data_IF_664747194253
#
_entry.id   IF_664747194253
#
_cell.length_a   1.000
_cell.length_b   1.000
_cell.length_c   1.000
_cell.angle_alpha   90.00
_cell.angle_beta   90.00
_cell.angle_gamma   90.00
#
_symmetry.space_group_name_H-M   'P 1'
#
loop_
_entity.id
_entity.type
_entity.pdbx_description
1 polymer ?
#
# COMPACT_ATOMS: atom_id res chain seq x y z
N UNK A 1 -31.14 4.95 18.14
CA UNK A 1 -30.34 6.26 18.09
C UNK A 1 -30.84 6.40 16.74
N UNK A 2 -30.96 7.06 15.69
CA UNK A 2 -30.46 7.22 14.48
C UNK A 2 -28.82 6.67 14.23
N UNK A 3 -28.80 5.94 13.08
CA UNK A 3 -27.79 5.31 12.83
C UNK A 3 -27.07 6.20 12.35
N UNK A 4 -25.76 6.84 12.84
CA UNK A 4 -25.22 7.82 11.97
C UNK A 4 -24.41 7.46 11.15
N UNK A 5 -24.63 8.05 9.48
CA UNK A 5 -23.95 7.93 8.84
C UNK A 5 -22.71 8.07 9.01
N UNK A 6 -21.79 7.32 9.19
CA UNK A 6 -20.21 7.40 9.18
C UNK A 6 -19.30 7.62 8.07
N UNK A 7 -20.07 7.32 6.92
CA UNK A 7 -19.69 7.61 5.45
C UNK A 7 -19.40 9.30 5.14
N UNK A 8 -20.03 10.13 6.05
CA UNK A 8 -19.83 11.36 5.34
C UNK A 8 -18.83 11.92 5.91
N UNK A 9 -17.40 12.34 5.19
CA UNK A 9 -16.49 12.59 5.89
C UNK A 9 -16.41 14.45 5.51
N UNK A 10 -16.84 14.93 6.54
CA UNK A 10 -17.23 16.15 6.97
C UNK A 10 -15.65 17.00 6.29
N UNK A 11 -16.00 17.85 5.25
CA UNK A 11 -15.61 19.12 4.98
C UNK A 11 -14.77 20.26 5.67
N UNK A 12 -13.51 20.29 5.47
CA UNK A 12 -12.73 21.71 6.14
C UNK A 12 -11.37 21.68 5.72
N UNK A 13 -10.59 23.06 6.02
CA UNK A 13 -9.73 23.22 5.65
C UNK A 13 -8.20 22.77 6.14
N UNK A 14 -8.48 21.91 7.00
CA UNK A 14 -7.53 21.01 7.46
C UNK A 14 -6.63 19.46 6.29
N UNK A 15 -7.96 19.38 5.78
CA UNK A 15 -7.87 18.74 4.54
C UNK A 15 -7.32 18.55 3.53
N UNK A 16 -6.19 18.67 2.63
CA UNK A 16 -5.92 18.90 1.16
C UNK A 16 -6.94 18.10 0.19
N UNK A 17 -6.61 19.04 -0.51
CA UNK A 17 -7.13 18.47 -1.78
C UNK A 17 -6.29 17.90 -2.79
N UNK A 18 -6.50 16.74 -2.82
CA UNK A 18 -5.29 16.37 -4.53
C UNK A 18 -5.28 16.91 -5.72
N UNK A 19 -4.65 17.11 -6.75
CA UNK A 19 -4.41 17.57 -8.07
C UNK A 19 -6.05 16.54 -8.73
N UNK A 20 -5.96 15.85 -8.51
CA UNK A 20 -7.36 15.14 -8.90
C UNK A 20 -8.70 15.48 -8.49
N UNK A 21 -8.65 16.10 -7.54
CA UNK A 21 -10.22 15.89 -6.83
C UNK A 21 -11.03 16.44 -7.69
N UNK A 22 -11.28 17.75 -7.95
CA UNK A 22 -12.06 18.13 -9.16
C UNK A 22 -12.23 17.64 -9.73
N UNK A 23 -11.53 16.62 -11.07
CA UNK A 23 -11.75 16.11 -11.69
C UNK A 23 -12.55 14.41 -11.54
N UNK A 24 -11.67 14.21 -10.16
CA UNK A 24 -12.75 12.68 -9.81
C UNK A 24 -14.50 13.11 -9.51
N UNK A 25 -14.72 14.36 -9.01
CA UNK A 25 -16.00 14.61 -8.30
C UNK A 25 -16.93 14.72 -10.06
N UNK A 26 -16.68 15.09 -10.87
CA UNK A 26 -17.78 14.51 -12.05
C UNK A 26 -18.02 12.62 -12.39
N UNK A 27 -17.01 12.14 -11.62
CA UNK A 27 -17.30 11.10 -11.89
C UNK A 27 -17.88 10.58 -10.58
N UNK A 28 -19.09 11.09 -9.73
CA UNK A 28 -19.57 10.88 -8.71
C UNK A 28 -19.35 9.87 -7.86
N UNK A 29 -17.89 10.03 -6.88
CA UNK A 29 -17.87 8.84 -6.22
C UNK A 29 -18.54 9.10 -5.00
N UNK A 30 -18.79 7.64 -4.53
CA UNK A 30 -20.09 7.10 -3.19
C UNK A 30 -18.77 7.21 -2.30
N UNK A 31 -17.86 7.09 -1.99
CA UNK A 31 -17.21 7.78 -0.29
C UNK A 31 -16.14 7.78 -0.47
N UNK A 32 -15.89 8.52 0.69
CA UNK A 32 -14.30 9.24 0.73
C UNK A 32 -13.96 8.52 2.31
N UNK A 33 -12.38 8.94 2.46
CA UNK A 33 -11.83 8.88 3.52
C UNK A 33 -10.69 10.10 3.91
N UNK A 34 -9.69 10.35 5.05
CA UNK A 34 -8.86 11.41 5.05
C UNK A 34 -7.83 10.28 4.97
N UNK A 35 -7.15 10.22 4.16
CA UNK A 35 -5.72 9.61 3.90
C UNK A 35 -4.31 10.57 3.78
N UNK A 36 -3.30 10.82 4.44
CA UNK A 36 -1.82 11.62 5.06
C UNK A 36 -2.62 13.07 4.83
N UNK A 37 -3.85 13.53 5.50
CA UNK A 37 -4.49 14.86 5.43
C UNK A 37 -5.03 15.31 4.30
N UNK A 38 -5.21 14.26 2.85
CA UNK A 38 -5.83 15.00 2.32
C UNK A 38 -7.27 13.67 2.00
N UNK A 39 -8.47 14.77 1.38
CA UNK A 39 -9.58 13.18 0.45
C UNK A 39 -9.21 12.90 -0.56
N UNK A 40 -9.82 11.68 -0.07
CA UNK A 40 -9.15 10.13 -0.69
C UNK A 40 -10.45 9.61 -1.25
N UNK A 41 -10.82 9.65 -2.41
CA UNK A 41 -11.78 8.91 -2.55
C UNK A 41 -11.86 7.21 -3.18
N UNK A 42 -12.98 6.92 -2.59
CA UNK A 42 -12.46 5.42 -1.89
C UNK A 42 -13.40 4.45 -2.99
N UNK A 43 -14.53 4.80 -3.43
CA UNK A 43 -15.27 4.27 -4.05
C UNK A 43 -16.37 4.76 -5.03
N UNK A 44 -16.20 4.62 -6.45
CA UNK A 44 -17.60 5.15 -7.63
C UNK A 44 -18.58 4.19 -7.80
N UNK A 45 -18.45 2.88 -7.54
CA UNK A 45 -19.49 1.90 -7.26
C UNK A 45 -19.80 0.94 -6.45
N UNK A 46 -20.42 -0.37 -6.72
CA UNK A 46 -20.17 -1.21 -5.89
C UNK A 46 -18.85 -1.81 -6.04
N UNK A 47 -18.51 -2.59 -4.69
CA UNK A 47 -17.30 -3.28 -4.42
C UNK A 47 -16.74 -4.36 -5.62
N UNK A 48 -17.98 -4.79 -5.52
CA UNK A 48 -17.99 -5.71 -6.85
C UNK A 48 -17.88 -5.62 -8.37
N UNK A 49 -18.53 -4.94 -8.77
CA UNK A 49 -18.45 -3.86 -9.88
C UNK A 49 -17.01 -3.37 -10.22
N UNK A 50 -16.01 -2.63 -8.52
CA UNK A 50 -15.13 -2.22 -9.35
C UNK A 50 -14.26 -3.45 -9.33
N UNK A 51 -14.32 -4.36 -8.09
CA UNK A 51 -13.46 -5.65 -7.97
C UNK A 51 -13.12 -6.20 -9.77
N UNK A 52 -14.39 -6.44 -9.85
CA UNK A 52 -14.37 -7.20 -11.49
C UNK A 52 -14.15 -6.51 -12.83
N UNK A 53 -14.01 -4.64 -12.86
CA UNK A 53 -13.25 -4.26 -13.68
C UNK A 53 -11.98 -4.00 -13.80
N UNK A 54 -11.31 -4.28 -12.11
CA UNK A 54 -9.71 -4.69 -12.03
C UNK A 54 -9.15 -6.06 -12.88
N UNK A 55 -10.13 -6.85 -12.64
CA UNK A 55 -9.68 -8.23 -12.77
C UNK A 55 -9.94 -8.36 -14.40
N UNK A 56 -10.59 -7.49 -15.19
CA UNK A 56 -10.91 -7.98 -15.99
C UNK A 56 -10.49 -6.97 -17.50
N UNK A 57 -10.49 -5.21 -16.92
CA UNK A 57 -10.87 -4.14 -18.01
C UNK A 57 -9.42 -3.15 -16.98
N UNK A 58 -9.44 -1.53 -16.84
CA UNK A 58 -8.67 -0.87 -16.59
C UNK A 58 -9.32 0.00 -15.56
N UNK A 59 -8.59 -0.13 -14.00
CA UNK A 59 -9.05 0.82 -12.91
C UNK A 59 -8.53 2.01 -13.25
N UNK A 60 -9.00 3.35 -12.44
CA UNK A 60 -7.49 4.37 -12.32
C UNK A 60 -8.17 4.87 -10.68
N UNK A 61 -7.06 5.12 -10.18
CA UNK A 61 -7.27 5.32 -9.00
C UNK A 61 -6.48 6.59 -8.39
N UNK A 62 -7.23 7.73 -7.79
CA UNK A 62 -6.48 8.96 -7.34
C UNK A 62 -5.86 8.80 -6.13
N UNK A 63 -4.42 8.36 -6.00
CA UNK A 63 -3.70 7.99 -5.18
C UNK A 63 -2.85 8.77 -4.92
N UNK A 64 -2.90 10.29 -5.37
CA UNK A 64 -1.74 11.20 -4.95
C UNK A 64 -1.85 11.78 -3.54
N UNK A 65 -3.03 10.96 -2.70
CA UNK A 65 -2.52 11.08 -1.24
C UNK A 65 -1.73 10.18 -0.18
N UNK A 66 -1.39 9.26 -1.15
CA UNK A 66 0.36 8.91 -1.17
C UNK A 66 1.10 10.27 -1.08
N UNK A 67 1.64 10.86 -0.20
CA UNK A 67 2.53 12.17 -0.06
C UNK A 67 3.74 11.59 -0.66
N UNK A 68 4.67 11.68 -1.31
CA UNK A 68 6.29 11.69 -1.87
C UNK A 68 7.11 12.34 -0.77
N UNK A 69 7.71 11.18 -0.19
CA UNK A 69 9.16 11.78 0.98
C UNK A 69 10.06 11.95 -0.39
N UNK A 70 11.01 12.97 -0.40
CA UNK A 70 12.08 12.93 -1.22
C UNK A 70 13.30 13.12 -0.44
N UNK A 71 14.09 12.41 -0.42
CA UNK A 71 15.59 12.46 0.61
C UNK A 71 16.87 12.96 -1.14
N UNK A 72 17.08 13.21 -0.63
CA UNK A 72 18.52 13.86 -2.23
C UNK A 72 19.28 14.49 -1.57
N UNK A 73 20.52 15.14 -1.90
CA UNK A 73 21.84 15.72 -1.69
C UNK A 73 23.27 14.85 -1.76
N UNK A 74 24.19 14.88 -1.27
CA UNK A 74 25.52 14.28 -1.37
C UNK A 74 25.75 13.15 -0.97
N UNK A 75 24.63 12.88 0.31
CA UNK A 75 24.44 11.96 1.36
C UNK A 75 23.23 11.14 1.39
N UNK A 76 22.48 11.60 0.03
CA UNK A 76 21.23 11.19 0.40
C UNK A 76 21.02 9.75 0.36
N UNK A 77 21.48 9.01 -0.21
CA UNK A 77 22.15 7.23 -0.38
C UNK A 77 21.73 7.12 1.34
N UNK A 78 23.08 7.85 1.89
CA UNK A 78 23.11 7.20 3.15
C UNK A 78 22.32 7.07 4.26
N UNK A 79 21.79 8.66 4.29
CA UNK A 79 20.28 8.84 4.85
C UNK A 79 19.34 8.03 4.61
N UNK A 80 18.94 7.66 3.36
CA UNK A 80 17.76 6.90 2.88
C UNK A 80 17.96 5.36 3.70
N UNK A 81 19.56 4.91 3.44
CA UNK A 81 19.80 3.69 3.89
C UNK A 81 19.41 3.61 5.74
N UNK A 82 19.52 4.63 6.62
CA UNK A 82 19.42 4.80 7.65
C UNK A 82 17.85 4.64 8.07
N UNK A 83 17.20 4.83 7.31
CA UNK A 83 15.31 4.68 7.76
C UNK A 83 14.94 3.04 7.26
N UNK A 84 15.81 2.31 6.62
CA UNK A 84 15.39 1.28 6.46
C UNK A 84 16.58 -0.31 6.40
N UNK A 85 15.84 -1.49 6.84
CA UNK A 85 16.46 -2.50 7.12
C UNK A 85 17.33 -3.22 5.99
N UNK A 86 16.56 -2.55 5.00
CA UNK A 86 16.48 -3.16 3.17
C UNK A 86 17.79 -2.48 2.73
N UNK A 87 18.84 -3.57 2.03
CA UNK A 87 20.11 -3.03 1.62
C UNK A 87 19.78 -2.38 -0.39
N UNK A 88 19.82 -1.12 0.30
CA UNK A 88 19.24 -0.43 -1.25
C UNK A 88 20.64 -0.37 -1.81
N UNK A 89 21.90 -1.44 -1.66
CA UNK A 89 22.84 -0.99 -2.92
C UNK A 89 22.56 -1.62 -3.79
N UNK A 90 21.47 -2.97 -3.62
CA UNK A 90 20.98 -3.93 -4.50
C UNK A 90 19.96 -3.05 -5.59
N UNK A 91 19.74 -1.84 -5.35
CA UNK A 91 18.76 -0.91 -6.12
C UNK A 91 19.47 -0.13 -6.76
N UNK A 92 19.45 -0.68 -8.28
CA UNK A 92 19.76 0.21 -9.09
C UNK A 92 19.09 1.57 -9.35
N UNK A 93 19.56 2.99 -9.99
CA UNK A 93 19.07 3.80 -10.70
C UNK A 93 18.12 3.87 -11.76
N UNK A 94 16.49 3.81 -11.63
CA UNK A 94 15.74 3.28 -12.54
C UNK A 94 14.65 2.41 -11.50
N UNK A 95 15.34 1.81 -10.61
CA UNK A 95 14.36 1.12 -10.13
C UNK A 95 14.01 1.49 -8.32
N UNK A 96 12.99 0.60 -8.77
CA UNK A 96 11.80 1.20 -7.47
C UNK A 96 11.94 -0.45 -6.45
N UNK A 97 11.89 -0.45 -5.20
CA UNK A 97 11.64 -1.34 -4.00
C UNK A 97 10.48 -1.24 -3.33
N UNK A 98 9.91 -2.06 -2.79
CA UNK A 98 9.45 -2.11 -1.40
C UNK A 98 10.12 -1.92 -0.08
N UNK A 99 9.89 -0.83 0.98
CA UNK A 99 11.05 -0.91 1.84
C UNK A 99 10.24 -0.96 2.96
N UNK A 100 10.67 -1.42 3.97
CA UNK A 100 10.03 -0.85 5.84
C UNK A 100 10.95 0.61 6.11
N UNK A 101 10.42 1.18 6.37
CA UNK A 101 10.92 2.59 7.38
C UNK A 101 10.62 2.22 8.55
N UNK A 102 11.60 1.81 9.34
CA UNK A 102 11.59 1.21 10.62
C UNK A 102 12.20 2.19 12.08
N UNK A 103 11.49 2.52 13.36
CA UNK A 103 12.63 3.39 14.15
C UNK A 103 13.76 1.89 14.46
N UNK A 104 14.46 2.79 15.79
CA UNK A 104 15.30 2.05 16.76
C UNK A 104 15.37 0.35 17.07
N UNK A 105 14.01 0.06 17.29
CA UNK A 105 13.43 -0.94 18.03
C UNK A 105 13.22 -1.82 17.34
N UNK A 106 13.17 -1.39 15.80
CA UNK A 106 12.39 -2.16 14.45
C UNK A 106 11.14 -1.97 14.50
N UNK A 107 10.26 -1.30 14.99
CA UNK A 107 8.96 -0.77 14.94
C UNK A 107 8.49 -0.20 12.83
N UNK A 108 7.45 -0.59 12.95
CA UNK A 108 7.29 -0.42 11.16
C UNK A 108 6.90 1.18 11.36
N UNK A 109 7.59 1.81 11.63
CA UNK A 109 7.11 3.40 10.73
C UNK A 109 5.77 3.53 9.63
N UNK A 110 6.01 3.30 8.73
CA UNK A 110 5.46 3.15 7.14
C UNK A 110 6.65 1.83 6.31
N UNK A 111 5.85 1.90 5.25
CA UNK A 111 5.90 0.78 4.23
C UNK A 111 5.97 0.95 2.96
N UNK A 112 6.71 2.07 2.29
CA UNK A 112 6.66 2.59 1.05
C UNK A 112 7.46 2.04 0.19
N UNK A 113 6.61 1.94 -0.99
CA UNK A 113 7.17 1.32 -2.25
C UNK A 113 8.37 3.17 -2.46
N UNK A 114 9.93 2.74 -2.01
CA UNK A 114 10.88 3.24 -2.87
C UNK A 114 11.25 3.39 -3.96
N UNK A 115 12.09 4.29 -5.01
CA UNK A 115 11.94 4.64 -6.28
C UNK A 115 13.25 5.33 -6.21
N UNK A 116 14.30 4.53 -6.34
CA UNK A 116 15.90 5.30 -6.74
C UNK A 116 15.67 6.29 -7.72
N UNK A 117 15.44 7.49 -7.70
CA UNK A 117 15.58 8.54 -8.69
C UNK A 117 16.80 9.00 -9.49
N UNK A 118 18.09 9.27 -8.70
CA UNK A 118 19.59 9.34 -9.19
C UNK A 118 20.37 8.94 -8.06
N UNK A 119 21.36 8.79 -8.35
CA UNK A 119 22.52 7.85 -7.06
C UNK A 119 22.34 8.88 -6.05
N UNK A 120 21.90 9.57 -5.49
CA UNK A 120 22.03 10.18 -3.83
C UNK A 120 20.21 10.79 -3.64
N UNK A 121 19.09 10.33 -5.21
CA UNK A 121 17.94 10.85 -4.74
C UNK A 121 16.50 9.62 -4.75
N UNK A 122 15.88 9.61 -3.74
CA UNK A 122 15.14 8.43 -3.48
C UNK A 122 13.70 9.21 -2.74
N UNK A 123 12.64 8.37 -3.86
CA UNK A 123 11.50 9.11 -3.68
C UNK A 123 10.83 7.77 -2.58
N UNK A 124 9.72 8.08 -1.42
CA UNK A 124 8.76 7.00 -0.69
C UNK A 124 7.61 7.68 -1.07
N UNK A 125 6.86 6.56 -1.64
CA UNK A 125 5.32 6.38 -2.09
C UNK A 125 4.80 6.16 -0.38
N UNK A 126 4.36 7.21 0.57
CA UNK A 126 4.06 7.17 2.01
C UNK A 126 2.85 6.62 2.21
N UNK A 127 2.32 5.60 3.06
CA UNK A 127 0.97 5.16 3.83
C UNK A 127 1.11 6.06 4.80
N UNK A 128 -0.20 6.47 4.85
CA UNK A 128 -0.94 7.36 5.87
C UNK A 128 -0.39 7.53 7.52
N UNK A 129 1.30 7.85 7.48
CA UNK A 129 2.11 7.95 8.93
C UNK A 129 3.16 9.15 8.49
N UNK A 130 3.18 9.62 9.71
CA UNK A 130 4.14 10.57 10.49
C UNK A 130 5.68 10.29 9.61
N UNK A 131 6.06 10.01 8.80
CA UNK A 131 7.40 9.70 8.13
C UNK A 131 7.59 10.41 7.66
N UNK A 132 7.22 11.10 7.14
CA UNK A 132 7.92 12.64 6.55
C UNK A 132 8.61 13.66 8.30
N UNK A 133 7.52 13.32 9.23
CA UNK A 133 8.21 14.22 9.93
C UNK A 133 8.96 13.06 10.99
N UNK A 134 8.87 12.17 11.36
CA UNK A 134 10.05 10.96 11.41
C UNK A 134 11.40 11.12 10.72
N UNK A 135 11.28 11.07 9.25
CA UNK A 135 12.79 11.33 8.73
C UNK A 135 13.68 12.57 9.29
N UNK A 136 12.83 13.86 9.27
CA UNK A 136 13.14 15.44 9.71
C UNK A 136 13.63 15.06 10.80
N UNK A 137 13.18 14.44 11.94
CA UNK A 137 13.49 14.39 13.56
C UNK A 137 14.63 13.51 13.20
N UNK A 138 14.51 12.48 12.47
CA UNK A 138 15.78 11.60 12.70
C UNK A 138 17.26 12.69 11.93
N UNK A 139 17.17 13.08 10.94
CA UNK A 139 18.17 14.29 10.43
C UNK A 139 19.01 14.98 11.52
N UNK A 140 18.63 15.52 12.86
CA UNK A 140 19.10 16.02 13.54
C UNK A 140 20.19 15.17 14.51
N UNK A 141 19.71 13.90 14.73
CA UNK A 141 20.72 12.99 14.98
C UNK A 141 21.78 13.31 14.07
N UNK A 142 21.64 13.31 12.73
CA UNK A 142 22.42 13.28 11.74
C UNK A 142 22.91 14.34 10.88
N UNK A 143 23.07 15.52 11.85
CA UNK A 143 23.25 16.81 11.39
C UNK A 143 24.78 17.11 10.45
N UNK A 144 25.52 16.24 10.65
CA UNK A 144 27.04 16.60 9.52
C UNK A 144 26.75 15.13 7.87
N UNK A 145 25.24 15.13 7.75
CA UNK A 145 25.23 14.54 6.77
C UNK A 145 24.54 15.80 5.39
N UNK A 146 24.94 15.93 4.51
CA UNK A 146 24.68 16.97 3.45
C UNK A 146 23.05 16.13 2.88
N UNK A 147 22.45 16.67 3.19
CA UNK A 147 20.65 16.11 2.74
C UNK A 147 19.47 17.06 3.03
N UNK A 148 18.70 16.96 2.13
CA UNK A 148 17.45 18.08 1.62
C UNK A 148 16.22 16.66 1.76
N UNK A 149 15.47 16.77 2.85
CA UNK A 149 14.31 16.08 3.42
C UNK A 149 12.96 16.81 2.62
N UNK A 150 12.28 16.53 1.91
CA UNK A 150 11.09 17.34 1.63
C UNK A 150 10.20 16.28 1.46
N UNK A 151 9.10 16.67 1.50
CA UNK A 151 7.57 16.35 0.46
C UNK A 151 7.60 17.12 -1.03
N UNK A 152 7.71 16.20 -1.89
CA UNK A 152 8.34 16.17 -3.01
C UNK A 152 6.57 16.70 -3.75
N UNK A 153 6.33 17.66 -4.72
CA UNK A 153 5.35 18.24 -5.20
C UNK A 153 4.73 17.26 -6.70
N UNK A 154 4.60 16.21 -6.54
CA UNK A 154 4.82 15.18 -7.52
C UNK A 154 2.92 14.22 -7.11
N UNK A 155 2.32 14.26 -8.14
CA UNK A 155 1.26 13.56 -7.76
C UNK A 155 0.36 11.91 -8.52
N UNK A 156 1.02 11.16 -7.72
CA UNK A 156 0.78 9.75 -8.30
C UNK A 156 -0.63 8.98 -8.44
N UNK A 157 -1.11 8.83 -9.68
CA UNK A 157 -2.44 8.10 -10.43
C UNK A 157 -1.83 6.55 -10.39
N UNK A 158 -2.58 5.75 -9.81
CA UNK A 158 -2.59 3.97 -10.16
C UNK A 158 -3.52 4.10 -11.63
N UNK A 159 -2.84 3.17 -12.27
CA UNK A 159 -3.82 2.61 -14.12
C UNK A 159 -3.78 0.92 -13.81
N UNK A 160 -4.73 0.21 -13.06
CA UNK A 160 -4.53 -0.66 -12.57
C UNK A 160 -5.57 -2.06 -13.60
N UNK A 161 -4.62 -2.88 -13.56
CA UNK A 161 -5.62 -4.04 -14.49
C UNK A 161 -5.29 -4.93 -15.47
N UNK A 162 -5.45 -5.92 -16.08
CA UNK A 162 -5.14 -6.69 -17.63
C UNK A 162 -4.67 -5.63 -18.24
N UNK A 163 -5.70 -4.97 -18.92
CA UNK A 163 -5.18 -3.80 -19.95
C UNK A 163 -4.92 -2.41 -19.83
N UNK A 164 -4.05 -2.51 -19.12
CA UNK A 164 -3.33 -1.07 -18.43
C UNK A 164 -2.16 -1.28 -19.39
N UNK A 165 -1.64 -2.21 -19.49
CA UNK A 165 -0.28 -1.78 -21.00
C UNK A 165 -1.25 -1.11 -22.36
N UNK A 166 -1.84 -1.78 -22.71
CA UNK A 166 -2.52 -1.24 -23.62
C UNK A 166 -2.93 0.04 -23.60
N UNK A 167 -3.75 0.81 -22.58
CA UNK A 167 -3.81 2.32 -21.92
C UNK A 167 -2.02 3.09 -22.25
N UNK A 168 -1.40 2.59 -21.30
CA UNK A 168 -0.24 3.12 -21.40
C UNK A 168 0.92 3.00 -22.30
N UNK A 169 0.48 1.58 -23.04
CA UNK A 169 0.98 2.08 -24.66
C UNK A 169 0.44 3.38 -25.66
N UNK A 170 -0.69 3.18 -25.57
CA UNK A 170 -1.31 4.36 -26.56
C UNK A 170 -1.09 5.84 -25.81
N UNK A 171 -0.16 6.19 -24.52
CA UNK A 171 -0.25 7.23 -23.85
C UNK A 171 0.96 7.58 -23.96
N UNK A 172 1.92 6.45 -23.70
CA UNK A 172 3.31 6.97 -23.59
C UNK A 172 4.21 5.98 -25.07
N UNK A 173 3.53 5.48 -25.39
CA UNK A 173 4.08 4.55 -26.68
C UNK A 173 4.88 3.06 -26.11
N UNK A 174 5.31 2.57 -27.24
CA UNK A 174 5.98 0.83 -27.11
C UNK A 174 7.06 0.90 -25.69
N UNK A 175 7.57 1.65 -25.78
CA UNK A 175 8.68 1.51 -24.46
C UNK A 175 8.18 0.54 -23.20
N UNK A 176 7.23 1.37 -22.71
CA UNK A 176 6.37 1.00 -21.67
C UNK A 176 6.42 -0.68 -21.75
N UNK A 177 5.84 -1.11 -22.58
CA UNK A 177 5.61 -2.24 -22.64
C UNK A 177 7.00 -3.51 -21.97
N UNK A 178 8.24 -2.38 -22.22
CA UNK A 178 9.50 -3.26 -21.85
C UNK A 178 9.77 -3.32 -20.35
N UNK A 179 9.14 -2.08 -19.39
CA UNK A 179 9.22 -0.92 -18.94
C UNK A 179 8.95 -2.72 -17.46
N UNK A 180 10.31 -2.98 -16.75
CA UNK A 180 10.05 -4.56 -15.59
C UNK A 180 9.11 -3.61 -14.57
N UNK A 181 8.73 -4.88 -13.79
CA UNK A 181 8.06 -4.89 -12.67
C UNK A 181 8.86 -4.25 -11.78
N UNK A 182 8.96 -3.09 -10.83
CA UNK A 182 9.43 -2.09 -9.98
C UNK A 182 11.13 -1.76 -10.82
N UNK A 183 10.41 -0.83 -11.73
CA UNK A 183 10.99 0.13 -12.90
C UNK A 183 10.23 0.99 -12.94
N UNK A 184 10.99 2.22 -13.26
CA UNK A 184 10.32 3.04 -13.99
C UNK A 184 11.22 3.66 -14.87
N UNK A 185 10.28 5.17 -15.91
CA UNK A 185 11.28 5.47 -16.61
C UNK A 185 10.08 6.89 -16.66
N UNK A 186 10.93 7.98 -17.31
CA UNK A 186 10.15 9.32 -17.52
C UNK A 186 9.50 8.93 -19.20
N UNK A 187 8.47 10.02 -18.87
CA UNK A 187 7.46 9.97 -20.07
C UNK A 187 6.71 11.21 -20.20
N UNK A 188 6.22 11.60 -21.39
CA UNK A 188 5.35 12.64 -21.73
C UNK A 188 3.65 12.09 -22.24
N UNK A 189 2.87 12.60 -21.43
CA UNK A 189 1.60 12.18 -21.74
C UNK A 189 0.81 13.80 -22.39
N UNK A 190 0.90 13.80 -23.58
CA UNK A 190 -0.32 14.82 -24.67
C UNK A 190 0.65 16.46 -23.87
N UNK A 191 1.98 16.26 -23.44
CA UNK A 191 2.76 17.65 -23.24
C UNK A 191 2.94 17.56 -21.63
N UNK A 192 2.29 16.58 -21.02
CA UNK A 192 2.49 16.68 -19.53
C UNK A 192 3.78 15.73 -18.68
N UNK A 193 4.71 16.12 -18.49
CA UNK A 193 5.74 15.56 -18.06
C UNK A 193 5.45 14.55 -16.86
N UNK A 194 5.75 13.22 -16.84
CA UNK A 194 5.22 12.08 -15.82
C UNK A 194 6.83 11.16 -15.85
N UNK A 195 6.78 10.64 -14.32
CA UNK A 195 7.63 9.57 -14.39
C UNK A 195 6.28 8.36 -14.37
N UNK A 196 6.50 7.16 -14.79
CA UNK A 196 5.59 6.04 -15.22
C UNK A 196 6.38 4.87 -14.51
N UNK A 197 6.05 4.20 -13.57
CA UNK A 197 6.35 3.27 -12.53
C UNK A 197 5.66 1.89 -13.22
N UNK A 198 6.51 0.62 -13.13
CA UNK A 198 5.53 -0.59 -13.26
C UNK A 198 5.39 -1.22 -11.37
N UNK A 199 4.45 -0.26 -10.78
CA UNK A 199 4.10 -0.88 -9.43
C UNK A 199 2.28 -0.89 -9.44
N UNK A 200 2.16 -1.02 -8.24
CA UNK A 200 0.93 -0.82 -7.31
C UNK A 200 0.29 -1.75 -6.43
N UNK A 201 -0.67 -1.30 -5.64
CA UNK A 201 -1.19 -1.93 -4.93
C UNK A 201 -2.58 -2.66 -4.71
N UNK A 202 -2.45 -3.21 -6.11
CA UNK A 202 -3.59 -4.33 -6.46
C UNK A 202 -3.18 -5.83 -6.67
N UNK A 203 -1.75 -5.80 -6.84
CA UNK A 203 -1.70 -7.20 -6.99
C UNK A 203 -1.74 -7.79 -8.38
N UNK A 204 -2.38 -7.11 -9.48
CA UNK A 204 -2.41 -7.10 -10.76
C UNK A 204 -1.58 -6.68 -11.55
N UNK A 205 -1.85 -6.79 -12.79
CA UNK A 205 -1.29 -6.21 -13.87
C UNK A 205 -1.22 -4.48 -13.69
N UNK A 206 -0.45 -3.82 -13.44
CA UNK A 206 -0.32 -2.21 -13.77
C UNK A 206 0.51 -1.57 -13.62
N UNK A 207 0.42 0.41 -13.46
CA UNK A 207 1.21 0.80 -13.64
C UNK A 207 1.31 2.20 -12.61
N UNK A 208 1.44 2.84 -11.99
CA UNK A 208 1.76 4.15 -11.17
C UNK A 208 2.30 5.55 -12.43
N UNK A 209 1.64 6.69 -12.21
CA UNK A 209 2.11 8.21 -13.26
C UNK A 209 2.05 8.51 -12.18
N UNK A 210 3.43 9.23 -11.59
CA UNK A 210 4.00 10.22 -11.31
C UNK A 210 3.31 11.73 -12.21
N UNK A 211 2.40 12.42 -11.82
CA UNK A 211 2.37 13.52 -12.43
C UNK A 211 3.32 14.89 -11.92
N UNK A 212 4.63 15.43 -12.59
CA UNK A 212 5.16 16.23 -12.75
C UNK A 212 5.18 17.80 -12.19
N UNK A 213 3.99 18.21 -13.27
CA UNK A 213 2.95 19.47 -12.90
C UNK A 213 1.55 19.21 -12.32
N UNK A 214 1.60 19.24 -11.01
CA UNK A 214 0.53 18.94 -10.42
C UNK A 214 -0.82 19.71 -10.68
N UNK A 215 -0.41 20.89 -10.89
CA UNK A 215 -1.27 22.20 -11.48
C UNK A 215 -2.29 21.58 -12.77
N UNK A 216 -1.07 20.57 -13.59
CA UNK A 216 -2.02 19.88 -14.61
C UNK A 216 -2.63 18.26 -14.29
N UNK A 217 -3.22 18.29 -12.64
CA UNK A 217 -3.83 17.37 -12.34
C UNK A 217 -4.91 16.94 -13.39
N UNK A 218 -6.18 17.70 -13.13
CA UNK A 218 -7.78 17.45 -13.89
C UNK A 218 -7.19 17.41 -15.43
N UNK A 219 -6.23 18.03 -16.04
CA UNK A 219 -6.23 17.66 -17.36
C UNK A 219 -5.53 15.79 -17.85
N UNK A 220 -4.77 15.35 -16.55
CA UNK A 220 -4.02 14.15 -16.66
C UNK A 220 -5.12 13.37 -16.48
N UNK A 221 -6.07 13.28 -15.51
CA UNK A 221 -7.17 12.69 -15.25
C UNK A 221 -8.36 12.37 -16.21
N UNK A 222 -8.39 13.93 -17.40
CA UNK A 222 -9.16 13.62 -18.28
C UNK A 222 -8.83 12.97 -19.00
N UNK A 223 -7.80 13.10 -19.30
CA UNK A 223 -6.44 12.19 -20.66
C UNK A 223 -6.81 10.96 -20.34
N UNK A 224 -6.69 10.33 -19.50
CA UNK A 224 -6.76 8.95 -18.74
C UNK A 224 -8.26 8.45 -19.56
N UNK A 225 -9.05 9.03 -18.63
CA UNK A 225 -10.20 8.80 -19.02
C UNK A 225 -10.71 8.27 -20.28
N UNK A 226 -10.45 9.54 -21.19
CA UNK A 226 -10.64 9.66 -22.52
C UNK A 226 -9.76 8.75 -23.19
N UNK A 227 -8.60 8.19 -23.28
CA UNK A 227 -7.97 7.43 -24.63
C UNK A 227 -8.16 5.84 -23.38
N UNK A 228 -8.85 5.98 -22.52
CA UNK A 228 -8.58 4.38 -21.36
C UNK A 228 -10.77 4.10 -22.07
N UNK A 229 -11.32 4.51 -22.36
CA UNK A 229 -12.45 4.19 -23.47
C UNK A 229 -12.59 2.53 -23.81
N UNK A 230 -11.54 2.80 -25.17
CA UNK A 230 -11.70 1.54 -25.49
C UNK A 230 -10.87 0.07 -24.36
N UNK A 231 -10.56 1.09 -23.71
CA UNK A 231 -10.10 -0.47 -22.02
C UNK A 231 -11.10 -0.61 -21.53
N UNK A 232 -12.34 0.04 -21.18
CA UNK A 232 -13.06 0.02 -20.34
C UNK A 232 -12.87 0.96 -19.04
N UNK A 233 -11.47 2.06 -18.62
CA UNK A 233 -11.44 2.46 -17.86
C UNK A 233 -11.93 3.00 -16.88
N UNK A 234 -12.50 3.00 -15.43
CA UNK A 234 -13.25 3.78 -15.25
C UNK A 234 -12.35 4.18 -13.64
N UNK A 235 -12.90 5.27 -13.27
CA UNK A 235 -12.54 5.82 -11.83
C UNK A 235 -12.70 4.49 -10.69
N UNK A 236 -12.13 4.31 -9.74
CA UNK A 236 -12.65 3.16 -8.49
C UNK A 236 -11.49 4.04 -7.40
N UNK A 237 -11.82 3.34 -6.06
CA UNK A 237 -11.65 3.20 -5.10
C UNK A 237 -10.63 2.02 -4.91
N UNK A 238 -9.17 2.27 -3.94
CA UNK A 238 -8.24 0.85 -3.44
C UNK A 238 -9.29 -0.41 -3.24
N UNK A 239 -8.87 -1.39 -3.98
CA UNK A 239 -9.82 -2.55 -3.84
C UNK A 239 -9.27 -3.59 -2.58
N UNK A 240 -9.76 -3.31 -1.66
CA UNK A 240 -9.69 -4.20 -0.08
C UNK A 240 -9.65 -5.80 -0.49
N UNK A 241 -10.37 -6.04 -1.79
CA UNK A 241 -11.15 -7.37 -1.69
C UNK A 241 -9.29 -7.71 -2.24
N UNK A 242 -8.80 -7.28 -3.42
CA UNK A 242 -7.41 -7.34 -4.22
C UNK A 242 -6.32 -7.55 -3.43
N UNK A 243 -6.09 -6.20 -2.36
CA UNK A 243 -4.85 -6.31 -1.21
C UNK A 243 -4.92 -7.22 -0.67
N UNK A 244 -6.31 -8.19 0.16
CA UNK A 244 -6.47 -9.34 0.92
C UNK A 244 -6.35 -10.21 0.36
N UNK A 245 -6.84 -10.52 -0.73
CA UNK A 245 -6.47 -11.89 -1.79
C UNK A 245 -4.76 -12.25 -1.90
N UNK A 246 -3.96 -10.83 -2.06
CA UNK A 246 -2.64 -10.81 -2.60
C UNK A 246 -1.37 -10.41 -1.58
N UNK A 247 -2.49 -10.44 -0.23
CA UNK A 247 -1.50 -10.33 1.16
C UNK A 247 -0.76 -9.09 1.35
N UNK A 248 -1.50 -7.90 0.40
CA UNK A 248 -1.16 -6.34 0.98
C UNK A 248 -1.21 -6.11 2.16
N UNK A 249 -1.00 -5.44 3.10
CA UNK A 249 -1.24 -5.06 4.56
C UNK A 249 -1.39 -3.83 4.34
N UNK A 250 -2.35 -2.95 5.15
CA UNK A 250 -3.07 -1.27 5.31
C UNK A 250 -1.69 -1.13 6.23
N UNK A 251 -0.69 -0.42 6.46
CA UNK A 251 -0.46 0.61 7.67
C UNK A 251 -1.06 1.14 8.15
N UNK A 252 -1.37 1.14 9.91
CA UNK A 252 -2.41 2.16 10.20
C UNK A 252 -3.77 1.40 10.99
N UNK A 253 -4.65 0.03 9.39
CA UNK A 253 -4.89 -1.07 10.01
C UNK A 253 -4.18 -2.15 10.34
N UNK A 254 -3.45 -2.76 9.58
CA UNK A 254 -3.09 -4.35 9.54
C UNK A 254 -1.90 -4.02 10.39
N UNK A 255 -1.23 -3.26 10.19
CA UNK A 255 0.10 -2.79 11.29
C UNK A 255 0.42 -1.52 11.53
N UNK A 256 1.14 -1.29 12.74
CA UNK A 256 1.38 0.41 13.05
C UNK A 256 3.12 -0.32 13.29
N UNK A 257 3.74 1.17 13.86
CA UNK A 257 4.70 1.10 14.35
C UNK A 257 5.25 0.29 15.77
N UNK A 258 4.00 -0.53 16.45
CA UNK A 258 4.13 -1.45 17.42
C UNK A 258 4.19 -2.78 16.94
N UNK A 259 4.78 -3.15 15.68
CA UNK A 259 4.48 -4.21 14.68
C UNK A 259 6.17 -4.17 14.17
N UNK A 260 6.85 -5.14 13.74
CA UNK A 260 7.97 -5.64 13.33
C UNK A 260 7.98 -6.57 12.01
N UNK A 261 8.71 -6.38 11.43
CA UNK A 261 8.77 -7.48 10.22
C UNK A 261 8.47 -8.73 10.64
N UNK A 262 8.84 -9.19 11.31
CA UNK A 262 8.63 -11.18 11.70
C UNK A 262 7.79 -11.19 11.88
N UNK A 263 6.40 -10.21 13.31
CA UNK A 263 5.68 -10.40 13.29
C UNK A 263 4.64 -10.00 12.12
N UNK A 264 4.57 -9.60 10.90
CA UNK A 264 4.17 -9.09 10.21
C UNK A 264 4.46 -9.90 8.79
N UNK A 265 5.60 -10.96 8.78
CA UNK A 265 5.78 -11.93 7.71
C UNK A 265 6.72 -10.99 7.19
N UNK A 266 7.09 -9.75 6.71
CA UNK A 266 7.98 -9.21 6.21
C UNK A 266 9.39 -9.49 6.12
N UNK A 267 10.41 -10.30 6.84
CA UNK A 267 11.44 -10.64 7.37
C UNK A 267 12.26 -10.29 6.38
N UNK A 268 12.04 -11.14 5.04
CA UNK A 268 12.66 -11.09 3.85
C UNK A 268 12.91 -9.33 3.39
N UNK A 269 12.43 -8.42 4.02
CA UNK A 269 13.26 -7.31 3.75
C UNK A 269 14.08 -6.39 4.60
N UNK A 270 14.63 -7.21 5.40
CA UNK A 270 15.59 -7.15 6.70
C UNK A 270 16.76 -7.91 6.07
N UNK A 271 17.98 -7.11 5.30
CA UNK A 271 19.14 -7.44 4.83
C UNK A 271 20.20 -7.83 6.22
N UNK A 272 20.67 -8.52 6.69
CA UNK A 272 21.49 -9.26 7.51
C UNK A 272 22.82 -8.91 7.24
N UNK A 273 23.02 -8.67 6.13
CA UNK A 273 24.72 -8.63 5.96
C UNK A 273 25.00 -6.80 5.83
N UNK A 274 23.81 -5.63 6.25
CA UNK A 274 23.98 -4.69 6.37
C UNK A 274 25.30 -4.58 7.83
N UNK A 275 25.96 -3.72 7.79
CA UNK A 275 26.67 -3.36 9.09
C UNK A 275 25.55 -2.44 9.96
N UNK A 276 25.89 -2.58 11.55
CA UNK A 276 25.23 -2.07 12.50
C UNK A 276 25.05 -0.43 12.39
N UNK A 277 25.92 -0.21 11.32
CA UNK A 277 25.55 1.00 11.48
C UNK A 277 25.03 2.10 10.22
N UNK A 278 24.91 0.62 9.49
CA UNK A 278 24.13 0.92 7.55
C UNK A 278 22.47 1.49 8.26
N UNK A 279 21.61 0.73 9.06
CA UNK A 279 20.49 1.18 9.25
C UNK A 279 20.31 1.12 10.82
N UNK A 280 19.18 2.15 11.37
CA UNK A 280 18.89 2.57 12.58
C UNK A 280 18.41 1.30 13.61
N UNK A 281 17.43 0.30 12.54
CA UNK A 281 16.77 -0.80 13.12
C UNK A 281 17.46 -1.81 12.68
N UNK A 282 18.82 -1.93 12.22
CA UNK A 282 19.01 -3.50 11.71
C UNK A 282 19.67 -4.21 13.40
N UNK A 283 20.09 -3.46 14.02
CA UNK A 283 20.78 -3.88 15.40
C UNK A 283 19.18 -4.68 16.23
N UNK A 284 18.19 -3.99 16.60
CA UNK A 284 17.18 -4.80 17.07
C UNK A 284 16.94 -5.71 16.44
N UNK A 285 16.65 -5.99 14.89
CA UNK A 285 16.34 -6.56 14.17
C UNK A 285 17.40 -8.14 14.38
N UNK A 286 18.44 -8.22 14.48
CA UNK A 286 19.56 -8.98 15.15
C UNK A 286 18.59 -9.76 16.34
N UNK A 287 18.64 -8.77 17.37
CA UNK A 287 18.49 -9.28 18.85
C UNK A 287 16.78 -10.22 18.46
N UNK A 288 15.64 -9.54 17.24
CA UNK A 288 14.50 -9.84 17.60
C UNK A 288 14.47 -11.50 16.65
N UNK A 289 15.54 -11.17 15.64
CA UNK A 289 15.76 -12.91 15.11
C UNK A 289 16.06 -13.67 16.60
N UNK A 290 17.04 -13.17 16.92
CA UNK A 290 17.58 -14.32 18.03
C UNK A 290 16.70 -14.54 19.40
N UNK A 291 15.71 -13.86 19.68
CA UNK A 291 14.70 -13.74 20.51
C UNK A 291 13.46 -14.30 20.44
N UNK A 292 13.11 -14.46 18.94
CA UNK A 292 11.82 -14.91 18.42
C UNK A 292 10.44 -13.51 18.40
N UNK A 293 9.67 -13.46 18.34
CA UNK A 293 8.55 -13.38 18.19
C UNK A 293 7.04 -13.65 18.88
N UNK A 294 6.39 -12.87 19.93
CA UNK A 294 5.21 -13.48 20.41
C UNK A 294 4.11 -13.58 19.47
N UNK A 295 3.70 -13.15 19.04
CA UNK A 295 2.84 -12.92 18.20
C UNK A 295 3.30 -13.10 16.62
N UNK A 296 2.33 -13.28 15.69
CA UNK A 296 2.33 -12.99 13.93
C UNK A 296 0.76 -12.67 13.43
N UNK A 297 0.96 -12.27 12.77
CA UNK A 297 -0.32 -11.50 11.72
C UNK A 297 -0.62 -13.06 10.70
N UNK A 298 -1.53 -13.59 10.31
CA UNK A 298 -1.55 -14.76 9.64
C UNK A 298 -3.33 -14.83 8.40
N UNK A 299 -2.95 -15.15 7.60
CA UNK A 299 -4.59 -15.51 6.78
C UNK A 299 -5.39 -16.26 7.22
N UNK A 300 -6.56 -15.94 7.71
CA UNK A 300 -7.83 -16.37 7.73
C UNK A 300 -9.12 -16.56 6.88
N UNK A 301 -9.63 -17.79 6.80
CA UNK A 301 -10.79 -17.58 5.89
C UNK A 301 -11.76 -17.88 7.29
N UNK A 302 -13.13 -17.27 7.00
CA UNK A 302 -13.90 -17.13 7.94
C UNK A 302 -14.86 -17.39 7.42
N UNK A 303 -16.15 -18.50 8.48
CA UNK A 303 -17.18 -19.26 7.85
C UNK A 303 -18.65 -18.22 7.66
N UNK A 304 -19.68 -18.72 7.23
CA UNK A 304 -20.79 -18.20 7.04
C UNK A 304 -21.01 -17.63 5.79
N UNK A 305 -22.05 -16.70 6.01
CA UNK A 305 -22.75 -15.84 4.32
C UNK A 305 -21.40 -14.93 4.74
N UNK A 306 -21.49 -14.60 2.91
CA UNK A 306 -20.96 -13.55 2.75
C UNK A 306 -20.68 -12.36 3.32
N UNK A 307 -19.65 -11.71 4.02
CA UNK A 307 -19.62 -9.82 4.66
C UNK A 307 -20.33 -8.66 3.38
N UNK A 308 -20.77 -8.66 3.81
CA UNK A 308 -21.33 -7.38 2.76
C UNK A 308 -20.19 -6.30 2.76
N UNK A 309 -19.56 -5.69 3.28
CA UNK A 309 -18.35 -4.84 3.62
C UNK A 309 -17.13 -5.03 4.02
N UNK A 310 -15.91 -4.72 4.14
CA UNK A 310 -14.47 -4.75 4.84
C UNK A 310 -15.47 -3.83 6.35
N UNK A 311 -14.78 -4.92 7.44
CA UNK A 311 -14.75 -4.71 8.38
C UNK A 311 -14.14 -3.52 9.07
N UNK A 312 -15.05 -2.64 9.88
CA UNK A 312 -15.03 -0.98 10.42
C UNK A 312 -14.25 -0.98 11.68
N UNK A 313 -14.81 -2.26 12.51
CA UNK A 313 -13.61 -2.24 13.85
C UNK A 313 -12.94 -3.87 13.63
N UNK A 314 -11.94 -3.68 14.58
CA UNK A 314 -11.19 -4.95 14.92
C UNK A 314 -12.24 -6.13 15.73
N UNK A 315 -12.39 -7.65 15.32
CA UNK A 315 -12.74 -8.43 15.49
C UNK A 315 -12.02 -9.20 16.68
N UNK A 316 -12.41 -9.50 17.91
CA UNK A 316 -11.83 -9.84 18.80
C UNK A 316 -11.63 -11.85 18.13
N UNK A 317 -10.72 -12.17 18.19
CA UNK A 317 -10.55 -13.57 18.10
C UNK A 317 -10.24 -15.08 19.28
N UNK A 318 -10.75 -15.56 19.64
CA UNK A 318 -10.94 -16.46 20.72
C UNK A 318 -10.53 -18.01 20.27
N UNK A 319 -10.33 -18.74 21.33
CA UNK A 319 -9.78 -19.85 21.37
C UNK A 319 -10.99 -20.31 21.69
N UNK A 320 -11.00 -22.20 21.84
CA UNK A 320 -12.49 -22.66 21.59
C UNK A 320 -12.95 -22.63 22.95
N UNK A 321 -12.13 -22.16 24.14
CA UNK A 321 -12.15 -21.92 25.64
C UNK A 321 -12.63 -20.73 26.01
N UNK A 322 -13.12 -19.65 24.96
CA UNK A 322 -13.65 -18.56 25.03
C UNK A 322 -12.72 -17.38 25.27
N UNK A 323 -10.72 -17.65 25.08
CA UNK A 323 -9.78 -16.82 25.84
C UNK A 323 -9.70 -15.77 24.43
N UNK A 324 -9.73 -14.53 24.69
CA UNK A 324 -9.26 -13.66 23.55
C UNK A 324 -8.12 -13.94 23.34
N UNK A 325 -7.40 -14.00 22.43
CA UNK A 325 -6.07 -14.40 21.72
C UNK A 325 -5.51 -13.74 21.20
N UNK A 326 -6.28 -12.79 20.20
CA UNK A 326 -6.08 -11.95 19.29
C UNK A 326 -6.93 -11.13 18.34
N UNK A 327 -7.03 -10.60 17.63
CA UNK A 327 -7.72 -9.63 16.27
C UNK A 327 -7.47 -9.98 14.85
N UNK A 328 -9.06 -9.81 14.37
CA UNK A 328 -8.97 -9.85 12.93
C UNK A 328 -9.15 -8.16 12.59
N UNK A 329 -7.74 -8.08 12.00
CA UNK A 329 -7.98 -6.37 11.15
C UNK A 329 -8.74 -6.28 10.21
N UNK A 330 -8.41 -7.10 9.14
CA UNK A 330 -9.30 -6.67 7.73
C UNK A 330 -10.05 -8.01 7.47
N UNK A 331 -11.55 -7.85 7.19
CA UNK A 331 -11.78 -8.92 6.72
C UNK A 331 -12.83 -8.82 5.60
N UNK A 332 -13.26 -9.51 4.05
CA UNK A 332 -14.18 -8.87 3.54
C UNK A 332 -14.46 -10.50 2.58
N UNK A 333 -15.44 -10.35 2.09
CA UNK A 333 -15.84 -11.58 1.17
C UNK A 333 -15.19 -11.12 -0.46
N UNK A 334 -14.57 -12.78 -0.51
CA UNK A 334 -13.41 -12.52 -2.15
C UNK A 334 -14.71 -13.58 -3.22
N UNK A 335 -15.80 -12.98 -4.18
CA UNK A 335 -16.15 -13.40 -5.17
C UNK A 335 -15.44 -14.33 -5.71
N UNK A 336 -14.43 -14.52 -5.98
CA UNK A 336 -13.41 -14.75 -6.27
C UNK A 336 -13.05 -16.30 -6.04
N UNK A 337 -12.56 -15.94 -4.63
CA UNK A 337 -12.30 -17.08 -3.90
C UNK A 337 -14.22 -17.99 -3.11
N UNK A 338 -15.08 -17.00 -3.04
CA UNK A 338 -16.85 -17.66 -2.70
C UNK A 338 -16.38 -17.65 -1.23
N UNK A 339 -15.48 -16.93 -0.57
CA UNK A 339 -15.26 -17.22 0.60
C UNK A 339 -14.77 -15.79 1.72
N UNK A 340 -15.03 -15.74 2.52
CA UNK A 340 -14.77 -14.14 3.52
C UNK A 340 -13.33 -14.51 3.87
N UNK A 341 -12.27 -13.78 3.58
CA UNK A 341 -10.81 -13.88 3.76
C UNK A 341 -10.32 -12.40 4.82
N UNK A 342 -9.68 -12.56 6.00
CA UNK A 342 -9.21 -11.96 6.32
C UNK A 342 -7.68 -11.66 7.17
N UNK A 343 -7.00 -11.15 7.74
CA UNK A 343 -5.88 -11.09 8.32
C UNK A 343 -6.41 -11.02 9.75
N UNK A 344 -5.24 -11.67 10.63
CA UNK A 344 -5.82 -12.02 12.39
C UNK A 344 -4.87 -12.08 12.83
N UNK A 345 -4.69 -11.12 14.13
CA UNK A 345 -3.11 -11.47 14.70
C UNK A 345 -3.30 -12.54 15.85
N UNK A 346 -2.38 -13.55 15.86
CA UNK A 346 -2.57 -14.57 16.76
C UNK A 346 -1.43 -14.63 17.51
N UNK A 347 -1.42 -15.71 18.64
CA UNK A 347 0.26 -15.78 19.42
C UNK A 347 0.82 -16.68 18.52
N UNK A 348 2.32 -17.14 18.53
CA UNK A 348 2.83 -17.57 17.70
C UNK A 348 2.96 -18.79 17.65
N UNK A 349 2.59 -19.41 19.00
CA UNK A 349 1.86 -20.66 19.13
C UNK A 349 0.63 -21.10 18.71
N UNK A 350 -0.25 -20.19 17.99
CA UNK A 350 -1.63 -20.28 17.28
C UNK A 350 -1.69 -20.00 15.61
N UNK A 351 -0.35 -19.70 15.53
CA UNK A 351 -0.33 -19.14 14.50
C UNK A 351 -0.03 -20.56 12.99
N UNK A 352 0.13 -21.45 13.78
CA UNK A 352 -0.28 -23.01 12.60
C UNK A 352 -0.71 -22.75 11.24
N UNK A 353 -1.27 -23.09 10.23
CA UNK A 353 -2.53 -23.42 9.22
C UNK A 353 -2.76 -24.28 9.79
N UNK A 354 -4.30 -24.24 9.68
CA UNK A 354 -5.33 -25.31 10.42
C UNK A 354 -5.79 -25.43 11.53
N UNK A 355 -5.22 -24.43 12.31
CA UNK A 355 -5.63 -24.47 13.55
C UNK A 355 -6.86 -23.45 13.46
N UNK A 356 -7.83 -22.82 14.37
CA UNK A 356 -9.32 -22.28 14.44
C UNK A 356 -9.30 -21.57 15.89
N UNK A 357 -10.66 -20.75 15.18
CA UNK A 357 -10.20 -19.25 15.99
C UNK A 357 -11.82 -19.28 16.14
N UNK A 358 -12.34 -18.73 17.04
CA UNK A 358 -14.06 -17.83 17.21
C UNK A 358 -13.65 -16.55 16.80
N UNK A 359 -14.24 -16.05 16.05
CA UNK A 359 -14.20 -14.75 15.55
C UNK A 359 -15.18 -13.60 15.73
N UNK A 360 -15.86 -12.82 17.20
CA UNK A 360 -16.76 -12.10 16.62
C UNK A 360 -17.16 -11.12 16.22
N UNK A 361 -17.96 -11.41 14.97
CA UNK A 361 -18.12 -10.37 14.12
C UNK A 361 -19.44 -9.61 14.39
N UNK A 362 -19.31 -8.60 13.83
CA UNK A 362 -20.46 -7.70 13.64
C UNK A 362 -22.00 -8.58 13.35
N UNK A 363 -22.04 -9.89 13.08
CA UNK A 363 -22.74 -10.64 12.46
C UNK A 363 -22.58 -12.03 13.51
N UNK A 364 -22.09 -11.37 14.26
CA UNK A 364 -22.56 -12.82 15.45
C UNK A 364 -20.87 -13.57 15.68
N UNK A 365 -21.06 -14.56 16.44
CA UNK A 365 -19.63 -15.09 16.20
C UNK A 365 -19.61 -16.04 15.02
N UNK A 366 -18.17 -16.38 14.33
CA UNK A 366 -17.83 -16.88 13.31
C UNK A 366 -16.62 -17.74 13.30
N UNK A 367 -16.73 -18.98 13.04
CA UNK A 367 -15.35 -19.78 12.64
C UNK A 367 -14.65 -19.47 12.39
N UNK A 368 -13.29 -19.68 12.19
CA UNK A 368 -11.70 -18.68 11.54
C UNK A 368 -11.07 -20.10 11.42
N UNK A 369 -10.48 -20.64 10.59
CA UNK A 369 -9.36 -21.17 10.25
C UNK A 369 -8.36 -20.56 9.27
N UNK A 370 -6.99 -20.83 10.34
CA UNK A 370 -5.75 -19.67 9.62
C UNK A 370 -5.20 -20.84 8.71
N UNK A 371 -5.02 -20.12 7.11
CA UNK A 371 -5.08 -20.74 6.19
C UNK A 371 -2.88 -20.06 5.75
N UNK A 372 -2.33 -20.39 4.84
CA UNK A 372 -1.48 -19.62 4.52
C UNK A 372 -1.93 -18.48 3.63
N UNK A 373 -0.93 -17.51 3.28
CA UNK A 373 -1.02 -16.18 2.56
C UNK A 373 0.19 -15.92 1.30
N UNK A 374 -0.01 -15.50 0.56
CA UNK A 374 -1.03 -14.79 -0.27
C UNK A 374 -2.30 -15.95 -0.63
N UNK A 375 -3.54 -15.44 -0.63
CA UNK A 375 -4.92 -16.41 -0.62
C UNK A 375 -4.82 -16.25 -2.42
N UNK A 376 -4.34 -15.80 -3.27
CA UNK A 376 -4.56 -16.00 -3.92
C UNK A 376 -2.95 -15.47 -5.17
N UNK A 377 -3.02 -15.80 -6.17
CA UNK A 377 -1.88 -15.95 -6.79
C UNK A 377 -0.15 -15.77 -5.69
N UNK A 378 0.18 -16.83 -5.30
CA UNK A 378 1.35 -16.74 -3.92
C UNK A 378 2.51 -16.60 -4.69
N UNK A 379 2.97 -16.62 -5.75
CA UNK A 379 4.41 -16.78 -7.05
C UNK A 379 4.24 -15.16 -7.47
N UNK A 380 3.17 -14.51 -7.28
CA UNK A 380 2.99 -12.94 -7.91
C UNK A 380 3.30 -12.62 -9.15
N UNK A 381 2.98 -14.22 -9.89
CA UNK A 381 2.39 -14.24 -11.93
C UNK A 381 1.87 -12.92 -11.79
N UNK A 382 0.86 -12.83 -11.67
CA UNK A 382 -0.46 -11.49 -12.00
C UNK A 382 0.67 -10.42 -12.32
N UNK A 383 1.00 -9.68 -11.54
CA UNK A 383 1.46 -8.22 -11.32
C UNK A 383 2.95 -8.51 -12.25
N UNK A 384 3.61 -9.17 -12.37
CA UNK A 384 4.64 -9.63 -13.48
C UNK A 384 4.39 -9.64 -14.64
N UNK A 385 3.61 -10.25 -14.82
CA UNK A 385 3.13 -10.97 -16.29
C UNK A 385 3.49 -9.88 -17.52
#
# INVERSE_FOLDING_TARGET
>A
MPEFDMSLVQRGARNRRTPYYEATQRYSPKGFTVYNHMYFPIRFDTFEAEFEALLNDVTIWDVAVERCLEISGKDGFRFAQLLTPRDLSKCAVGQAKYVLICDSDGGIINDPVMTRMEENTFWFALASSDALLFARGLRNAYRKLDVTIREQDVAPIQVQGPRSKELLRDLVGESVLNLRYYWWQRAEIRGIPVVVTRTGWSSEVGYEIYLLDTSRGNELWETLMQVGKPYKARPTGPSDIRRIEGAIFNWGADMTYQNNAFETGLERLVDFSLADDASISIAAYRRIKVKGVACRIVGVEIDGAPFPSLNNVKWPASTAGGDVVGKVTSAIYSPRLRRNIGYCWVPIALAEPGATLAVDTEWGTRRAKIVPMPFVDPDKRIPVS
#
